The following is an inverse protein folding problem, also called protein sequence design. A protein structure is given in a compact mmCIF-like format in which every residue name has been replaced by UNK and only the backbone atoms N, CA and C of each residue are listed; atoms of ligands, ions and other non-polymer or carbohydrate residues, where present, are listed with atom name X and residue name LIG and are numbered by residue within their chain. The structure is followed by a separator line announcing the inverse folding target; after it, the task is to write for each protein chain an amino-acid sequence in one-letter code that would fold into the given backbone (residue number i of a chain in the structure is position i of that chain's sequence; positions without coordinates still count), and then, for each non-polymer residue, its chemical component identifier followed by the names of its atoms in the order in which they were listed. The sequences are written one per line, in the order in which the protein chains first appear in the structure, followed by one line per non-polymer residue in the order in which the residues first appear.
data_IF_814671546272
#
_entry.id   IF_814671546272
#
_cell.length_a   1.000
_cell.length_b   1.000
_cell.length_c   1.000
_cell.angle_alpha   90.00
_cell.angle_beta   90.00
_cell.angle_gamma   90.00
#
_symmetry.space_group_name_H-M   'P 1'
#
loop_
_entity.id
_entity.type
_entity.pdbx_description
1 polymer ?
#
# COMPACT_ATOMS: atom_id res chain seq x y z
N UNK A 1 -5.31 -9.84 -1.74
CA UNK A 1 -5.68 -9.46 -0.82
C UNK A 1 -5.51 -11.33 0.17
N UNK A 2 -4.75 -11.92 0.33
CA UNK A 2 -4.03 -13.25 1.08
C UNK A 2 -3.91 -12.81 2.38
N UNK A 3 -3.39 -11.73 2.54
CA UNK A 3 -2.79 -11.67 3.82
C UNK A 3 -3.13 -11.24 5.04
N UNK A 4 -4.83 -11.08 4.99
CA UNK A 4 -5.17 -10.39 6.00
C UNK A 4 -5.99 -11.66 6.94
N UNK A 5 -5.70 -13.00 6.44
CA UNK A 5 -6.28 -14.02 6.93
C UNK A 5 -5.05 -15.07 8.25
N UNK A 6 -3.98 -14.73 7.50
CA UNK A 6 -2.74 -14.82 8.39
C UNK A 6 -3.17 -13.87 9.79
N UNK A 7 -3.91 -14.94 11.29
CA UNK A 7 -3.05 -14.16 12.17
C UNK A 7 -1.67 -13.77 13.11
N UNK A 8 -0.92 -13.31 11.96
CA UNK A 8 0.24 -13.11 12.15
C UNK A 8 0.35 -11.21 12.24
N UNK A 9 -0.58 -10.86 11.97
CA UNK A 9 -0.38 -9.12 11.49
C UNK A 9 -0.68 -8.56 12.79
N UNK A 10 -0.11 -8.64 13.62
CA UNK A 10 -0.23 -8.05 14.91
C UNK A 10 0.13 -6.08 14.29
N UNK A 11 -0.72 -5.72 13.58
CA UNK A 11 -0.76 -4.27 13.42
C UNK A 11 -1.18 -3.80 14.61
N UNK A 12 -0.35 -3.53 15.29
CA UNK A 12 -0.34 -2.46 16.68
C UNK A 12 -1.28 -1.13 16.43
N UNK A 13 -2.37 -1.50 15.89
CA UNK A 13 -3.21 -0.22 15.44
C UNK A 13 -3.46 0.92 16.66
N UNK A 14 -2.71 1.46 16.39
CA UNK A 14 -2.97 3.07 17.63
C UNK A 14 -4.31 3.62 16.59
N UNK A 15 -4.63 3.58 15.44
CA UNK A 15 -5.68 4.54 14.46
C UNK A 15 -6.96 3.90 14.60
N UNK A 16 -8.25 4.70 15.09
CA UNK A 16 -9.23 4.60 15.35
C UNK A 16 -10.02 4.05 13.92
N UNK A 17 -9.53 4.45 12.68
CA UNK A 17 -9.99 4.29 11.22
C UNK A 17 -9.85 2.50 11.28
N UNK A 18 -8.70 2.13 11.48
CA UNK A 18 -7.75 0.83 11.65
C UNK A 18 -8.70 -0.35 12.59
N UNK A 19 -9.17 0.29 13.69
CA UNK A 19 -9.82 -0.46 14.21
C UNK A 19 -11.10 -0.58 13.99
N UNK A 20 -11.66 -0.04 13.22
CA UNK A 20 -13.03 0.08 12.39
C UNK A 20 -13.10 -1.18 11.40
N UNK A 21 -11.57 -0.73 10.65
CA UNK A 21 -11.59 -1.41 9.03
C UNK A 21 -10.92 -3.03 9.85
N UNK A 22 -10.60 -2.81 10.94
CA UNK A 22 -10.07 -4.68 11.42
C UNK A 22 -11.58 -5.09 12.11
N UNK A 23 -12.81 -4.07 12.49
CA UNK A 23 -13.90 -4.80 12.95
C UNK A 23 -15.22 -5.62 12.40
N UNK A 24 -15.07 -4.90 10.99
CA UNK A 24 -15.62 -5.05 9.65
C UNK A 24 -15.08 -5.65 8.71
N UNK A 25 -14.54 -6.55 8.47
CA UNK A 25 -13.69 -6.84 7.48
C UNK A 25 -14.04 -7.32 6.26
N UNK A 26 -15.44 -7.77 6.32
CA UNK A 26 -16.63 -8.08 5.07
C UNK A 26 -17.06 -6.53 4.51
N UNK A 27 -17.42 -5.69 5.32
CA UNK A 27 -17.71 -4.52 4.80
C UNK A 27 -16.55 -3.43 4.25
N UNK A 28 -15.42 -3.68 4.91
CA UNK A 28 -14.22 -3.08 4.25
C UNK A 28 -13.62 -3.73 2.99
N UNK A 29 -13.77 -4.52 2.71
CA UNK A 29 -13.91 -5.49 1.22
C UNK A 29 -14.72 -5.44 0.36
N UNK A 30 -16.27 -5.28 0.62
CA UNK A 30 -17.21 -4.54 -0.01
C UNK A 30 -16.91 -3.03 -0.65
N UNK A 31 -16.69 -2.11 0.63
CA UNK A 31 -16.62 -0.89 0.23
C UNK A 31 -15.10 -1.02 -0.69
N UNK A 32 -14.42 -1.06 -0.34
CA UNK A 32 -12.91 -1.01 -1.11
C UNK A 32 -13.14 -1.63 -2.86
N UNK A 33 -14.08 -2.80 -2.98
CA UNK A 33 -14.51 -3.35 -4.25
C UNK A 33 -15.55 -2.07 -5.35
N UNK A 34 -16.40 -1.92 -4.40
CA UNK A 34 -17.50 -0.72 -4.87
C UNK A 34 -16.80 0.52 -5.36
N UNK A 35 -15.31 1.10 -4.35
CA UNK A 35 -15.10 1.88 -4.81
C UNK A 35 -13.85 1.94 -5.99
N UNK A 36 -13.30 0.50 -5.72
CA UNK A 36 -12.60 0.57 -7.05
C UNK A 36 -13.96 -0.07 -8.58
N UNK A 37 -14.37 -0.34 -8.66
CA UNK A 37 -15.53 -0.09 -9.87
C UNK A 37 -15.78 0.94 -10.24
N UNK A 38 -16.36 1.97 -8.83
CA UNK A 38 -17.27 2.80 -9.54
C UNK A 38 -16.47 4.00 -9.91
N UNK A 39 -14.28 4.15 -9.54
CA UNK A 39 -13.54 4.84 -10.12
C UNK A 39 -13.33 3.94 -11.95
N UNK A 40 -13.76 2.80 -11.71
CA UNK A 40 -13.41 2.31 -13.29
C UNK A 40 -14.44 2.65 -14.25
N UNK A 41 -15.45 2.85 -13.54
CA UNK A 41 -16.62 3.23 -14.81
C UNK A 41 -16.60 5.10 -14.66
N UNK A 42 -16.37 5.74 -13.80
CA UNK A 42 -16.15 7.20 -13.78
C UNK A 42 -15.41 7.42 -15.02
N UNK A 43 -13.92 7.08 -14.92
CA UNK A 43 -12.45 7.46 -15.78
C UNK A 43 -13.36 7.35 -17.12
N UNK A 44 -13.75 6.20 -17.89
CA UNK A 44 -14.07 6.17 -18.98
C UNK A 44 -15.25 7.10 -19.47
N UNK A 45 -16.04 7.60 -18.27
CA UNK A 45 -16.91 8.74 -18.41
C UNK A 45 -16.06 9.99 -18.86
N UNK A 46 -15.27 10.06 -17.99
CA UNK A 46 -14.88 11.45 -18.11
C UNK A 46 -13.67 11.99 -18.90
N UNK A 47 -13.00 11.27 -19.73
CA UNK A 47 -11.79 11.17 -20.20
C UNK A 47 -11.75 10.36 -21.57
N UNK A 48 -12.78 9.74 -21.99
CA UNK A 48 -13.08 8.55 -22.83
C UNK A 48 -13.14 7.13 -22.86
N UNK A 49 -13.46 6.30 -23.43
CA UNK A 49 -13.18 5.36 -23.59
C UNK A 49 -12.00 4.70 -23.53
N UNK A 50 -10.99 4.94 -24.63
CA UNK A 50 -9.83 4.36 -24.51
C UNK A 50 -9.22 4.74 -23.51
N UNK A 51 -9.05 6.26 -23.07
CA UNK A 51 -8.14 7.13 -22.07
C UNK A 51 -8.36 6.63 -20.94
N UNK A 52 -9.54 5.91 -20.87
CA UNK A 52 -10.23 6.14 -19.37
C UNK A 52 -9.84 4.46 -18.68
N UNK A 53 -10.28 3.71 -19.75
CA UNK A 53 -9.31 2.26 -19.39
C UNK A 53 -7.92 2.33 -19.02
N UNK A 54 -6.89 2.85 -19.56
CA UNK A 54 -5.77 2.70 -19.99
C UNK A 54 -5.43 3.34 -18.23
N UNK A 55 -5.67 4.45 -18.49
CA UNK A 55 -5.80 5.34 -16.96
C UNK A 55 -6.32 4.15 -15.76
N UNK A 56 -7.27 3.95 -16.03
CA UNK A 56 -8.01 2.91 -14.61
C UNK A 56 -7.03 1.78 -14.05
N UNK A 57 -6.89 1.44 -15.64
CA UNK A 57 -5.84 0.21 -15.08
C UNK A 57 -4.15 -0.05 -14.85
N UNK A 58 -3.69 1.68 -15.11
CA UNK A 58 -2.58 2.33 -14.73
C UNK A 58 -2.63 2.11 -13.37
N UNK A 59 -3.87 2.84 -12.43
CA UNK A 59 -4.24 3.15 -11.49
C UNK A 59 -4.01 1.85 -10.71
N UNK A 60 -4.91 0.40 -10.98
CA UNK A 60 -4.88 -0.73 -10.49
C UNK A 60 -3.67 -1.02 -10.17
N UNK A 61 -2.60 -1.05 -11.26
CA UNK A 61 -1.40 -1.37 -11.26
C UNK A 61 -0.84 -0.66 -10.42
N UNK A 62 -0.70 0.48 -9.84
CA UNK A 62 0.26 1.51 -8.99
C UNK A 62 -0.52 1.12 -7.67
N UNK A 63 -1.80 0.73 -7.83
CA UNK A 63 -2.51 0.79 -6.40
C UNK A 63 -1.39 -0.79 -5.64
N UNK A 64 -1.75 -1.97 -6.72
CA UNK A 64 -1.09 -3.09 -6.39
C UNK A 64 0.36 -2.92 -6.20
N UNK A 65 0.96 -2.15 -7.28
CA UNK A 65 2.17 -2.05 -6.44
C UNK A 65 2.85 -1.52 -5.14
N UNK A 66 1.93 -0.68 -4.95
CA UNK A 66 2.43 0.48 -3.92
C UNK A 66 1.52 -0.33 -2.62
N UNK A 67 1.15 -1.25 -2.26
CA UNK A 67 0.43 -2.80 -1.07
C UNK A 67 1.84 -3.42 -1.35
N UNK A 68 2.43 -3.41 -2.39
CA UNK A 68 3.34 -4.71 -2.48
C UNK A 68 4.59 -4.17 -1.67
N UNK A 69 4.97 -2.85 -2.06
CA UNK A 69 6.10 -1.96 -1.41
C UNK A 69 5.83 -1.56 0.13
N UNK A 70 4.92 -1.29 0.33
CA UNK A 70 4.35 -1.27 1.75
C UNK A 70 4.12 -2.54 3.04
N UNK A 71 3.92 -3.46 2.36
CA UNK A 71 4.24 -4.90 3.18
C UNK A 71 5.94 -4.89 3.74
N UNK A 72 7.12 -4.68 3.14
CA UNK A 72 8.46 -5.45 3.61
C UNK A 72 8.17 -4.00 4.29
N UNK A 73 8.10 -2.90 4.00
CA UNK A 73 8.12 -1.78 4.70
C UNK A 73 7.86 -0.99 6.37
N UNK A 74 6.76 -2.10 6.44
CA UNK A 74 5.83 -2.20 8.33
C UNK A 74 7.23 -2.80 8.61
N UNK A 75 8.35 -3.89 8.08
CA UNK A 75 9.32 -4.88 8.75
C UNK A 75 10.64 -3.98 9.10
N UNK A 76 11.08 -3.09 7.46
CA UNK A 76 12.34 -2.30 7.95
C UNK A 76 11.87 -0.99 9.10
N UNK A 77 12.33 -1.33 10.58
CA UNK A 77 12.50 -0.11 11.02
C UNK A 77 13.19 0.57 10.44
N UNK A 78 12.99 2.31 10.94
CA UNK A 78 13.65 3.36 10.36
C UNK A 78 15.28 3.05 11.14
N UNK A 79 15.45 2.65 12.19
CA UNK A 79 16.62 2.29 12.95
C UNK A 79 17.96 1.37 11.97
N UNK A 80 17.54 0.77 11.09
CA UNK A 80 18.48 -0.19 10.43
C UNK A 80 18.64 0.69 8.86
N UNK A 81 17.67 1.39 8.33
CA UNK A 81 17.99 2.46 7.01
C UNK A 81 18.97 3.45 7.83
N UNK A 82 18.99 4.00 9.19
CA UNK A 82 19.89 4.93 10.01
C UNK A 82 21.30 4.01 10.03
N UNK A 83 21.18 2.72 10.27
CA UNK A 83 22.52 1.89 10.82
C UNK A 83 23.31 1.68 9.21
N UNK A 84 22.44 1.20 8.08
CA UNK A 84 23.07 1.50 6.96
C UNK A 84 23.82 2.48 6.17
N UNK A 85 23.01 3.63 6.49
CA UNK A 85 23.53 5.36 6.42
C UNK A 85 24.90 5.59 7.11
N UNK A 86 24.66 5.05 8.69
CA UNK A 86 25.79 5.48 9.19
C UNK A 86 27.11 4.44 9.17
N UNK A 87 26.88 3.32 8.27
CA UNK A 87 27.59 2.15 7.71
C UNK A 87 28.33 2.89 6.94
N UNK A 88 27.31 3.25 5.78
CA UNK A 88 28.28 4.07 4.69
C UNK A 88 28.68 5.33 4.50
N UNK A 89 28.59 6.05 5.43
CA UNK A 89 29.59 7.21 6.06
C UNK A 89 30.51 6.52 6.69
N UNK A 90 30.83 5.60 6.96
CA UNK A 90 32.47 4.83 8.11
C UNK A 90 32.64 4.46 7.07
N UNK A 91 32.38 4.13 6.00
CA UNK A 91 33.08 3.68 5.28
C UNK A 91 34.05 4.76 4.38
N UNK A 92 33.23 5.17 4.15
CA UNK A 92 33.31 6.29 3.19
C UNK A 92 34.55 7.27 3.71
N UNK A 93 34.33 7.43 4.83
CA UNK A 93 35.22 8.42 5.80
C UNK A 93 36.60 7.41 6.30
N UNK A 94 36.81 6.34 6.42
CA UNK A 94 37.43 5.71 6.00
C UNK A 94 38.82 5.48 4.81
N UNK A 95 37.80 5.42 3.60
CA UNK A 95 38.78 5.23 2.55
C UNK A 95 38.62 6.65 1.61
N UNK A 96 38.51 7.82 2.14
CA UNK A 96 38.89 9.03 1.93
C UNK A 96 40.59 9.77 2.84
#
# INVERSE_FOLDING_TARGET
MLYNTSRKARLSSTGTFEKWLQANPAMARLAGGLLILAAFLLLPAKMGIGVGFLTAFLLLMTAASLVIIIAPMQYIRLRHIVLLVAGTFLLEYLFL
#
